data_IF_816331616482
#
_entry.id   IF_816331616482
#
_cell.length_a   1.000
_cell.length_b   1.000
_cell.length_c   1.000
_cell.angle_alpha   90.00
_cell.angle_beta   90.00
_cell.angle_gamma   90.00
#
_symmetry.space_group_name_H-M   'P 1'
#
loop_
_entity.id
_entity.type
_entity.pdbx_description
1 polymer ?
#
# COMPACT_ATOMS: atom_id res chain seq x y z
N UNK A 1 15.30 4.02 0.89
CA UNK A 1 15.29 5.72 0.69
C UNK A 1 16.45 6.50 0.43
N UNK A 2 17.19 6.06 0.76
CA UNK A 2 18.85 6.04 0.14
C UNK A 2 19.22 6.18 -1.62
N UNK A 3 18.49 4.75 -1.72
CA UNK A 3 19.06 4.47 -3.10
C UNK A 3 18.44 6.00 -4.15
N UNK A 4 17.01 5.54 -3.99
CA UNK A 4 16.67 6.88 -4.68
C UNK A 4 16.80 8.55 -4.53
N UNK A 5 17.43 8.85 -3.27
CA UNK A 5 17.91 9.81 -2.81
C UNK A 5 18.95 10.28 -3.89
N UNK A 6 19.88 9.08 -3.64
CA UNK A 6 21.03 9.27 -4.38
C UNK A 6 21.27 9.03 -6.03
N UNK A 7 20.18 8.49 -6.32
CA UNK A 7 19.80 8.06 -7.87
C UNK A 7 19.47 9.68 -8.43
N UNK A 8 18.49 10.11 -7.61
CA UNK A 8 18.09 11.66 -7.69
C UNK A 8 18.89 12.40 -8.07
N UNK A 9 19.95 12.44 -7.37
CA UNK A 9 21.32 13.21 -7.15
C UNK A 9 22.52 12.95 -8.14
N UNK A 10 21.50 12.07 -9.26
CA UNK A 10 22.56 11.72 -10.41
C UNK A 10 23.58 10.58 -10.09
N UNK A 11 23.85 9.95 -8.89
CA UNK A 11 24.38 9.22 -8.36
C UNK A 11 24.19 7.51 -8.99
N UNK A 12 24.91 6.77 -8.89
CA UNK A 12 24.46 5.28 -9.70
C UNK A 12 24.42 4.78 -8.37
N UNK A 13 23.87 4.64 -7.18
CA UNK A 13 23.91 3.30 -6.22
C UNK A 13 23.77 2.45 -6.56
N UNK A 14 24.11 1.03 -5.46
CA UNK A 14 24.26 -0.11 -5.42
C UNK A 14 22.68 -0.21 -4.48
N UNK A 15 22.02 -1.33 -4.47
CA UNK A 15 20.95 -2.05 -3.99
C UNK A 15 22.27 -3.33 -2.53
N UNK A 16 22.24 -2.74 -1.60
CA UNK A 16 23.29 -3.96 -0.78
C UNK A 16 22.39 -3.76 0.69
N UNK A 17 22.17 -5.27 0.85
CA UNK A 17 21.66 -5.70 2.21
C UNK A 17 22.44 -4.73 3.41
N UNK A 18 22.12 -4.44 4.23
CA UNK A 18 22.65 -3.94 5.90
C UNK A 18 22.66 -4.65 6.59
N UNK A 19 23.24 -4.99 8.14
CA UNK A 19 22.86 -5.07 8.89
C UNK A 19 21.77 -4.25 9.79
N UNK A 20 21.51 -5.37 10.13
CA UNK A 20 20.19 -4.57 11.21
C UNK A 20 20.92 -4.83 12.82
N UNK A 21 21.54 -4.12 13.71
CA UNK A 21 22.06 -4.25 14.80
C UNK A 21 20.74 -4.03 15.89
N UNK A 22 20.45 -5.35 16.95
CA UNK A 22 18.86 -5.85 17.58
C UNK A 22 19.62 -5.82 19.21
N UNK A 23 18.75 -5.12 20.01
CA UNK A 23 19.35 -6.20 21.34
C UNK A 23 18.96 -7.65 21.04
N UNK A 24 19.73 -8.12 22.42
CA UNK A 24 19.79 -9.68 22.77
C UNK A 24 18.57 -10.15 23.05
N UNK A 25 18.19 -11.23 22.02
CA UNK A 25 16.42 -11.77 22.17
C UNK A 25 15.77 -10.84 21.35
N UNK A 26 15.91 -9.79 20.72
CA UNK A 26 14.59 -9.20 19.19
C UNK A 26 15.57 -9.87 18.12
N UNK A 27 14.05 -10.33 17.59
CA UNK A 27 14.20 -10.86 16.18
C UNK A 27 13.29 -9.55 15.06
N UNK A 28 13.73 -9.12 14.21
CA UNK A 28 13.18 -8.20 12.99
C UNK A 28 12.38 -9.13 12.18
N UNK A 29 11.42 -8.54 12.19
CA UNK A 29 10.36 -9.32 11.06
C UNK A 29 9.78 -7.64 10.34
N UNK A 30 8.84 -7.99 9.18
CA UNK A 30 8.40 -6.73 8.59
C UNK A 30 6.86 -7.28 8.33
N UNK A 31 6.26 -5.95 8.62
CA UNK A 31 4.19 -6.43 8.31
C UNK A 31 4.07 -5.77 7.32
N UNK A 32 3.17 -6.60 6.62
CA UNK A 32 1.61 -5.80 6.03
C UNK A 32 1.12 -5.94 6.09
N UNK A 33 -0.28 -5.03 5.79
CA UNK A 33 -1.20 -5.35 5.38
C UNK A 33 -1.86 -5.20 4.02
N UNK A 34 -2.57 -5.97 3.37
CA UNK A 34 -2.98 -5.97 2.15
C UNK A 34 -4.67 -4.89 2.19
N UNK A 35 -4.78 -4.81 0.78
CA UNK A 35 -6.29 -4.15 0.82
C UNK A 35 -6.84 -3.31 1.63
N UNK A 36 -6.04 -1.95 2.30
CA UNK A 36 -6.25 -1.39 2.90
C UNK A 36 -7.47 -0.11 2.25
N UNK A 37 -8.31 -0.80 1.66
CA UNK A 37 -9.21 -0.13 1.07
C UNK A 37 -10.40 0.04 1.41
N UNK A 38 -11.13 -0.61 2.43
CA UNK A 38 -12.54 -0.87 3.27
C UNK A 38 -13.46 -0.88 1.95
N UNK A 39 -13.60 -1.75 1.30
CA UNK A 39 -14.71 -2.10 0.13
C UNK A 39 -15.62 -1.51 0.38
N UNK A 40 -16.93 -1.04 -0.03
CA UNK A 40 -17.84 -0.52 -0.62
C UNK A 40 -19.16 -1.59 0.27
N UNK A 41 -18.93 -2.93 -0.48
CA UNK A 41 -19.48 -3.75 0.14
C UNK A 41 -19.34 -4.37 1.16
N UNK A 42 -18.19 -4.07 1.85
CA UNK A 42 -18.21 -4.53 3.22
C UNK A 42 -18.29 -3.98 4.35
N UNK A 43 -19.64 -2.66 3.83
CA UNK A 43 -20.04 -1.62 4.60
C UNK A 43 -21.03 -2.57 5.70
N UNK A 44 -21.30 -2.31 7.26
CA UNK A 44 -22.04 -3.76 7.93
C UNK A 44 -21.32 -4.59 8.33
N UNK A 45 -20.51 -4.99 7.61
CA UNK A 45 -20.05 -6.71 7.98
C UNK A 45 -19.33 -6.78 9.15
N UNK A 46 -18.97 -5.50 10.01
CA UNK A 46 -18.07 -5.10 10.80
C UNK A 46 -16.59 -5.11 11.05
N UNK A 47 -16.23 -4.75 9.41
CA UNK A 47 -15.56 -4.02 9.35
C UNK A 47 -15.15 -2.20 9.31
N UNK A 48 -13.74 -1.63 9.87
CA UNK A 48 -13.82 -0.01 9.49
C UNK A 48 -14.47 -0.19 8.24
N UNK A 49 -14.65 1.49 8.11
CA UNK A 49 -15.46 1.96 6.84
C UNK A 49 -14.16 2.87 6.09
N UNK A 50 -13.55 3.32 6.83
CA UNK A 50 -12.35 4.11 6.83
C UNK A 50 -11.71 5.03 7.48
N UNK A 51 -10.31 4.89 7.11
CA UNK A 51 -9.41 5.65 7.83
C UNK A 51 -9.59 6.93 7.57
N UNK A 52 -9.73 7.94 9.05
CA UNK A 52 -9.87 9.29 9.28
C UNK A 52 -8.20 9.73 10.13
N UNK A 53 -7.91 11.22 9.98
CA UNK A 53 -7.11 12.13 10.86
C UNK A 53 -8.11 12.31 11.86
N UNK A 54 -7.44 11.75 12.74
CA UNK A 54 -8.28 12.29 14.46
C UNK A 54 -7.83 13.46 14.61
N UNK A 55 -8.54 14.15 16.04
CA UNK A 55 -8.78 15.61 16.80
C UNK A 55 -6.79 15.81 17.17
N UNK A 56 -6.14 14.51 17.48
CA UNK A 56 -4.62 14.70 17.42
C UNK A 56 -3.63 14.34 16.28
N UNK A 57 -4.25 14.31 14.90
CA UNK A 57 -3.69 14.18 13.80
C UNK A 57 -3.52 13.03 13.43
N UNK A 58 -3.68 11.99 14.22
CA UNK A 58 -3.17 10.49 14.11
C UNK A 58 -3.93 9.92 13.20
N UNK A 59 -3.81 9.02 12.32
CA UNK A 59 -4.69 8.15 11.11
C UNK A 59 -5.27 6.75 12.49
N UNK A 60 -6.92 7.55 12.51
CA UNK A 60 -7.62 6.81 13.64
C UNK A 60 -8.87 6.16 12.59
N UNK A 61 -9.69 5.00 13.09
CA UNK A 61 -10.94 4.47 12.07
C UNK A 61 -12.20 5.22 11.94
N UNK A 62 -13.14 5.16 11.45
CA UNK A 62 -14.40 4.91 11.08
C UNK A 62 -14.88 3.61 11.09
N UNK A 63 -16.11 3.12 11.58
CA UNK A 63 -16.95 2.15 11.57
C UNK A 63 -18.15 2.27 11.83
N UNK A 64 -18.99 2.22 10.87
CA UNK A 64 -20.54 2.30 10.73
C UNK A 64 -21.03 1.40 11.33
N UNK A 65 -21.83 1.63 12.52
CA UNK A 65 -22.67 0.83 13.45
C UNK A 65 -23.85 0.71 12.95
N UNK A 66 -23.99 -0.92 13.70
CA UNK A 66 -26.35 -1.09 12.72
C UNK A 66 -27.15 -0.28 12.82
N UNK A 67 -26.91 1.00 13.87
CA UNK A 67 -27.93 1.56 14.31
C UNK A 67 -27.47 2.66 13.28
N UNK A 68 -26.70 2.46 12.41
CA UNK A 68 -26.10 3.75 11.57
C UNK A 68 -25.31 4.65 11.69
N UNK A 69 -24.96 4.48 13.14
CA UNK A 69 -23.74 5.82 14.12
C UNK A 69 -22.63 5.56 13.55
N UNK A 70 -21.71 6.59 13.76
CA UNK A 70 -20.59 6.10 13.44
C UNK A 70 -19.79 6.53 14.32
N UNK A 71 -18.96 5.12 14.74
CA UNK A 71 -17.87 5.61 15.64
C UNK A 71 -16.53 5.81 15.33
N UNK A 72 -15.72 6.13 15.73
CA UNK A 72 -14.36 6.30 15.60
C UNK A 72 -13.14 5.45 16.63
N UNK A 73 -12.40 4.70 16.43
CA UNK A 73 -11.89 3.92 17.51
C UNK A 73 -10.58 3.03 16.85
N UNK A 74 -10.20 2.29 17.52
CA UNK A 74 -9.11 0.97 17.07
C UNK A 74 -9.76 0.04 16.22
N UNK A 75 -10.17 0.07 15.01
CA UNK A 75 -11.16 -1.01 14.50
C UNK A 75 -9.91 -2.06 13.48
N UNK A 76 -9.42 -1.26 13.23
CA UNK A 76 -8.41 -1.60 12.32
C UNK A 76 -6.44 -1.70 12.53
N UNK A 77 -5.61 -2.40 11.86
CA UNK A 77 -4.30 -2.88 12.07
C UNK A 77 -3.38 -1.14 12.26
N UNK A 78 -3.84 -0.22 11.68
CA UNK A 78 -3.29 1.14 11.87
C UNK A 78 -3.41 1.81 13.47
N UNK A 79 -4.50 1.93 14.16
CA UNK A 79 -4.81 2.64 15.35
C UNK A 79 -4.04 1.60 16.13
N UNK A 80 -4.63 -0.40 15.86
CA UNK A 80 -4.09 -0.76 16.76
C UNK A 80 -2.69 -1.03 17.43
N UNK A 81 -2.44 -1.13 16.33
CA UNK A 81 -0.53 -1.19 16.17
C UNK A 81 0.14 -0.02 16.84
N UNK A 82 -0.67 1.71 16.45
CA UNK A 82 -0.18 2.53 17.29
C UNK A 82 -0.30 2.38 18.82
N UNK A 83 -1.40 2.13 19.40
CA UNK A 83 -1.75 1.39 21.24
C UNK A 83 -0.57 0.94 21.26
N UNK A 84 -0.54 -0.59 20.52
CA UNK A 84 0.40 -1.34 20.99
C UNK A 84 2.29 -1.06 20.85
N UNK A 85 2.71 -0.14 20.13
CA UNK A 85 3.84 0.64 20.12
C UNK A 85 3.60 1.58 21.21
N UNK A 86 2.76 2.07 21.79
CA UNK A 86 3.00 3.39 22.94
C UNK A 86 2.86 2.56 24.03
N UNK A 87 2.14 1.33 24.35
CA UNK A 87 2.52 0.58 25.34
C UNK A 87 3.90 -0.14 25.18
N UNK A 88 4.66 -0.91 24.13
CA UNK A 88 6.08 -1.35 24.03
C UNK A 88 6.58 -1.05 22.61
N UNK A 89 7.44 0.44 23.35
CA UNK A 89 7.87 1.20 22.27
C UNK A 89 9.47 0.61 21.49
N UNK A 90 9.79 -0.28 22.35
CA UNK A 90 10.74 -1.16 21.85
C UNK A 90 10.54 -2.11 20.89
N UNK A 91 9.42 -1.81 20.10
CA UNK A 91 8.65 -2.89 19.06
C UNK A 91 8.87 -2.53 17.84
N UNK A 92 8.84 -0.92 17.83
CA UNK A 92 9.18 -0.67 16.76
C UNK A 92 10.81 0.07 16.40
N UNK A 93 11.46 -0.45 15.31
CA UNK A 93 12.78 -0.21 14.76
C UNK A 93 12.68 1.26 14.60
N UNK A 94 13.55 1.85 14.70
CA UNK A 94 13.20 3.64 14.43
C UNK A 94 12.30 4.20 14.41
N UNK A 95 11.33 4.43 14.61
CA UNK A 95 9.70 4.47 14.79
C UNK A 95 9.27 3.60 13.26
N UNK A 96 9.47 2.61 12.65
CA UNK A 96 9.17 2.12 11.46
C UNK A 96 7.93 1.34 11.91
N UNK A 97 6.48 1.20 11.06
CA UNK A 97 5.80 0.62 11.21
C UNK A 97 5.06 -0.45 10.54
N UNK A 98 4.17 -0.51 9.98
CA UNK A 98 3.50 -1.91 8.94
C UNK A 98 3.79 -0.83 7.14
N UNK A 99 3.69 -1.96 6.29
CA UNK A 99 3.67 -1.44 4.87
C UNK A 99 1.90 -1.24 4.62
N UNK A 100 1.37 -0.64 4.30
CA UNK A 100 -0.23 -0.69 3.90
C UNK A 100 0.03 -0.67 2.34
N UNK A 101 -0.83 -1.56 1.53
CA UNK A 101 -0.90 -1.70 0.53
C UNK A 101 -2.11 -1.88 0.03
N UNK A 102 -2.63 -0.89 -1.73
CA UNK A 102 -4.00 -0.41 -2.07
C UNK A 102 -4.18 -0.92 -3.36
N UNK A 103 -5.01 -1.75 -3.35
CA UNK A 103 -6.09 -1.48 -4.54
C UNK A 103 -6.08 -0.22 -5.18
N UNK A 104 -7.25 -0.12 -6.12
CA UNK A 104 -7.39 1.19 -6.91
C UNK A 104 -9.16 1.20 -7.31
N UNK A 105 -9.48 0.36 -7.84
CA UNK A 105 -10.61 -0.30 -8.51
C UNK A 105 -11.84 0.54 -7.50
N UNK A 106 -11.61 0.43 -6.11
CA UNK A 106 -13.48 0.42 -4.81
C UNK A 106 -12.17 2.18 -4.94
N UNK A 107 -11.11 2.63 -5.02
CA UNK A 107 -10.55 3.47 -3.93
C UNK A 107 -9.55 3.23 -3.01
N UNK A 108 -9.35 4.36 -2.29
CA UNK A 108 -8.15 3.86 -1.40
C UNK A 108 -8.88 4.10 0.15
N UNK A 109 -8.28 3.23 1.34
CA UNK A 109 -8.35 3.68 2.93
C UNK A 109 -9.79 4.66 3.44
N UNK A 110 -11.18 3.84 2.35
CA UNK A 110 -12.42 3.73 2.53
C UNK A 110 -12.65 5.25 1.49
N UNK A 111 -12.00 5.90 1.06
CA UNK A 111 -12.25 7.09 -0.13
C UNK A 111 -12.91 6.09 -1.42
N UNK A 112 -13.57 6.78 -1.91
CA UNK A 112 -14.08 5.96 -3.32
C UNK A 112 -13.20 7.19 -4.69
N UNK A 113 -12.14 7.18 -4.35
CA UNK A 113 -11.33 7.61 -5.06
C UNK A 113 -11.36 6.99 -6.94
N UNK A 114 -11.31 5.83 -7.12
CA UNK A 114 -11.68 5.40 -8.22
C UNK A 114 -12.46 6.53 -9.54
N UNK A 115 -12.13 6.02 -10.74
CA UNK A 115 -12.33 6.98 -11.44
C UNK A 115 -13.78 7.01 -12.47
N UNK A 116 -14.00 5.32 -11.83
CA UNK A 116 -15.63 5.57 -12.51
C UNK A 116 -16.49 5.81 -10.96
N UNK A 117 -16.28 6.71 -10.51
CA UNK A 117 -17.08 7.55 -8.80
C UNK A 117 -16.85 8.71 -9.46
N UNK A 118 -15.73 9.49 -10.43
CA UNK A 118 -16.10 10.52 -11.04
C UNK A 118 -16.83 10.66 -12.03
N UNK A 119 -17.25 10.37 -12.67
CA UNK A 119 -18.44 9.67 -13.68
C UNK A 119 -19.77 11.20 -13.53
N UNK A 120 -19.80 11.49 -14.60
CA UNK A 120 -21.31 12.19 -14.58
C UNK A 120 -22.06 11.52 -14.25
N UNK A 121 -22.54 9.81 -14.85
CA UNK A 121 -23.46 9.38 -14.52
C UNK A 121 -23.59 8.59 -13.05
N UNK A 122 -22.90 9.37 -11.89
CA UNK A 122 -22.59 8.10 -11.32
C UNK A 122 -22.54 9.34 -9.85
N UNK A 123 -22.78 10.63 -10.53
CA UNK A 123 -22.82 11.58 -9.50
C UNK A 123 -24.08 12.22 -9.48
N UNK A 124 -24.66 12.01 -10.45
CA UNK A 124 -25.95 12.52 -10.49
C UNK A 124 -26.86 11.74 -10.35
N UNK A 125 -26.66 10.42 -10.08
CA UNK A 125 -26.94 9.37 -9.09
C UNK A 125 -26.77 9.53 -7.68
N UNK A 126 -26.05 10.15 -6.98
CA UNK A 126 -25.37 10.51 -5.80
C UNK A 126 -24.75 11.81 -5.64
N UNK A 127 -26.05 13.28 -5.51
CA UNK A 127 -25.83 14.37 -5.60
C UNK A 127 -25.23 14.92 -4.23
N UNK A 128 -24.99 14.45 -3.53
CA UNK A 128 -24.15 14.74 -1.81
C UNK A 128 -22.39 14.36 -2.39
N UNK A 129 -22.61 13.42 -2.79
CA UNK A 129 -20.86 12.89 -2.91
C UNK A 129 -20.24 13.85 -3.92
N UNK A 130 -18.82 14.23 -3.64
CA UNK A 130 -17.92 14.85 -4.14
C UNK A 130 -16.86 14.50 -4.42
N UNK A 131 -16.72 13.74 -5.63
CA UNK A 131 -15.16 13.21 -5.80
C UNK A 131 -13.82 13.67 -6.14
N UNK A 132 -14.05 14.66 -5.48
CA UNK A 132 -12.01 15.72 -5.47
C UNK A 132 -12.30 15.64 -4.14
N UNK A 133 -13.03 16.00 -3.02
CA UNK A 133 -13.45 15.93 -1.59
C UNK A 133 -12.52 14.48 -1.29
N UNK A 134 -13.53 13.63 -1.63
CA UNK A 134 -12.93 11.87 -1.44
C UNK A 134 -11.23 12.12 -2.03
N UNK A 135 -11.10 12.39 -2.73
CA UNK A 135 -9.35 12.28 -3.28
C UNK A 135 -8.51 13.36 -2.61
N UNK A 136 -9.20 14.47 -1.74
CA UNK A 136 -8.28 15.47 -0.73
C UNK A 136 -8.18 14.85 0.41
N UNK A 137 -9.01 13.79 0.73
CA UNK A 137 -9.21 13.46 2.50
C UNK A 137 -8.85 12.21 2.30
N UNK A 138 -8.76 11.50 1.14
CA UNK A 138 -7.77 10.05 0.67
C UNK A 138 -6.33 10.23 0.95
N UNK A 139 -5.61 11.03 0.17
CA UNK A 139 -4.43 12.10 0.33
C UNK A 139 -4.06 12.93 1.47
N UNK A 140 -5.28 13.57 2.12
CA UNK A 140 -4.61 13.90 3.36
C UNK A 140 -4.23 12.92 4.47
N UNK A 141 -5.16 11.16 4.33
CA UNK A 141 -4.63 10.36 5.35
C UNK A 141 -3.45 9.85 4.73
N UNK A 142 -3.28 9.50 3.43
CA UNK A 142 -2.11 8.90 3.62
C UNK A 142 -0.88 9.88 3.84
N UNK A 143 -0.68 11.10 3.89
CA UNK A 143 0.56 11.88 4.13
C UNK A 143 0.50 11.60 5.57
N UNK A 144 -0.75 11.08 6.48
CA UNK A 144 -0.66 11.46 7.91
C UNK A 144 0.03 9.78 8.60
N UNK A 145 -0.93 9.09 7.32
CA UNK A 145 -0.23 7.49 7.23
C UNK A 145 1.89 7.80 7.56
N UNK A 146 1.91 8.52 6.51
CA UNK A 146 3.22 8.78 6.04
C UNK A 146 4.19 9.17 7.54
N UNK A 147 3.14 10.04 7.64
CA UNK A 147 4.34 10.92 8.75
C UNK A 147 4.37 10.35 10.39
N UNK A 148 3.38 9.46 10.36
CA UNK A 148 3.23 8.57 11.66
C UNK A 148 3.81 6.94 11.35
N UNK A 149 4.92 7.02 10.38
CA UNK A 149 5.71 6.30 10.57
C UNK A 149 5.36 4.65 9.46
N UNK A 150 4.27 4.44 8.59
CA UNK A 150 3.66 3.72 7.83
C UNK A 150 4.65 3.82 6.63
N UNK A 151 4.79 2.89 5.64
CA UNK A 151 5.29 3.03 4.22
C UNK A 151 3.87 2.45 3.67
N UNK A 152 3.71 3.29 1.89
CA UNK A 152 2.56 3.04 1.52
C UNK A 152 2.88 2.13 0.18
N UNK A 153 2.45 1.33 -0.19
CA UNK A 153 2.70 0.11 -1.46
C UNK A 153 1.48 -0.07 -1.99
N UNK A 154 2.04 -0.32 -3.45
CA UNK A 154 0.84 -0.67 -4.47
C UNK A 154 0.20 -2.32 -4.31
N UNK A 155 -0.75 -3.08 -4.26
CA UNK A 155 -1.55 -3.97 -4.93
C UNK A 155 -1.99 -4.20 -6.25
N UNK A 156 -1.80 -3.26 -6.89
CA UNK A 156 -2.11 -3.53 -8.30
C UNK A 156 -3.53 -2.59 -8.12
N UNK A 157 -3.64 -2.23 -9.23
CA UNK A 157 -5.10 -1.17 -9.46
C UNK A 157 -6.35 -2.12 -9.26
N UNK A 158 -6.46 -3.25 -10.28
CA UNK A 158 -7.52 -4.46 -10.06
C UNK A 158 -7.67 -5.25 -9.36
N UNK A 159 -6.57 -5.53 -8.04
CA UNK A 159 -6.47 -6.49 -7.49
C UNK A 159 -6.19 -7.99 -8.07
N UNK A 160 -5.50 -7.84 -9.52
CA UNK A 160 -5.00 -8.82 -10.30
C UNK A 160 -3.96 -10.45 -10.16
N UNK A 161 -4.48 -11.11 -10.83
CA UNK A 161 -3.39 -12.14 -10.27
C UNK A 161 -1.98 -11.79 -11.96
N UNK A 162 -1.34 -10.92 -11.27
CA UNK A 162 0.00 -10.18 -11.78
C UNK A 162 0.98 -11.21 -12.68
N UNK A 163 0.93 -12.86 -12.03
CA UNK A 163 1.63 -13.87 -13.10
C UNK A 163 1.19 -14.03 -13.99
N UNK A 164 -0.21 -14.25 -13.97
CA UNK A 164 -0.79 -15.11 -14.94
C UNK A 164 -2.19 -14.00 -16.26
N UNK A 165 -2.11 -12.86 -15.68
CA UNK A 165 -2.81 -11.98 -16.70
C UNK A 165 -1.99 -11.78 -17.99
N UNK A 166 -2.77 -11.49 -18.71
CA UNK A 166 -1.78 -10.91 -20.55
C UNK A 166 -0.78 -9.99 -20.04
N UNK A 167 0.42 -9.71 -20.96
CA UNK A 167 0.97 -8.88 -20.76
C UNK A 167 0.13 -7.33 -21.12
N UNK A 168 -0.57 -6.70 -22.01
CA UNK A 168 -1.87 -5.59 -21.74
C UNK A 168 -2.69 -5.56 -20.89
N UNK A 169 -3.00 -6.76 -19.89
CA UNK A 169 -3.90 -6.41 -19.05
C UNK A 169 -3.55 -5.89 -18.05
N UNK A 170 -1.52 -6.43 -17.28
CA UNK A 170 -0.80 -5.96 -16.90
C UNK A 170 -0.55 -4.73 -17.33
N UNK A 171 0.40 -4.49 -17.78
CA UNK A 171 0.50 -3.01 -18.37
C UNK A 171 -0.91 -1.80 -17.95
N UNK A 172 -2.26 -2.30 -18.28
CA UNK A 172 -3.55 -1.60 -18.30
C UNK A 172 -3.76 -0.96 -16.51
N UNK A 173 -3.28 -2.56 -15.77
CA UNK A 173 -3.53 -2.50 -14.08
C UNK A 173 -2.55 -1.48 -13.84
N UNK A 174 -1.42 -1.59 -13.96
CA UNK A 174 -0.61 -1.14 -13.50
C UNK A 174 -0.41 0.57 -13.92
N UNK A 175 -1.12 1.12 -15.02
CA UNK A 175 -0.71 2.35 -15.68
C UNK A 175 -2.45 2.96 -15.30
N UNK A 176 -3.12 2.34 -14.49
CA UNK A 176 -4.31 2.77 -13.75
C UNK A 176 -3.97 2.99 -12.48
N UNK A 177 -2.92 2.17 -11.87
CA UNK A 177 -2.50 2.00 -10.48
C UNK A 177 -1.81 3.48 -10.17
N UNK A 178 -0.89 3.54 -11.09
CA UNK A 178 0.13 4.78 -11.80
C UNK A 178 -0.77 5.83 -11.34
N UNK A 179 -1.97 6.17 -12.38
CA UNK A 179 -2.72 7.33 -12.38
C UNK A 179 -3.54 7.68 -11.47
N UNK A 180 -4.57 7.12 -10.83
CA UNK A 180 -5.51 6.98 -9.65
C UNK A 180 -4.69 6.72 -8.39
N UNK A 181 -4.02 6.49 -8.15
CA UNK A 181 -3.57 5.84 -6.57
C UNK A 181 -2.59 6.47 -6.19
N UNK A 182 -1.06 6.50 -6.99
CA UNK A 182 -0.04 6.84 -7.15
C UNK A 182 0.07 8.04 -6.57
N UNK A 183 -0.73 9.22 -7.28
CA UNK A 183 -0.86 11.30 -7.06
C UNK A 183 -1.30 11.49 -5.89
N UNK A 184 -2.38 9.89 -5.14
CA UNK A 184 -2.98 10.40 -3.67
C UNK A 184 -1.98 9.80 -2.74
N UNK A 185 -0.94 9.20 -2.95
CA UNK A 185 -0.19 8.82 -2.08
C UNK A 185 1.06 9.42 -1.92
N UNK A 186 1.52 9.74 -3.11
CA UNK A 186 2.80 10.42 -3.25
C UNK A 186 3.65 9.61 -4.09
N UNK A 187 3.38 8.79 -4.49
CA UNK A 187 4.24 7.31 -5.28
C UNK A 187 4.95 6.72 -4.19
N UNK A 188 5.18 5.35 -4.59
CA UNK A 188 5.57 4.39 -4.40
C UNK A 188 6.67 3.38 -4.60
N UNK A 189 7.93 3.00 -4.60
CA UNK A 189 8.64 1.99 -5.06
C UNK A 189 8.36 -0.07 -4.16
N UNK A 190 7.66 0.09 -3.47
CA UNK A 190 6.89 -0.92 -3.02
C UNK A 190 6.02 -1.36 -3.72
N UNK A 191 5.57 -2.86 -4.56
CA UNK A 191 4.64 -3.51 -4.99
C UNK A 191 4.61 -4.84 -3.75
N UNK A 192 3.12 -4.88 -3.65
CA UNK A 192 2.70 -6.93 -2.87
C UNK A 192 1.87 -7.05 -3.66
N UNK A 193 2.12 -8.40 -4.53
CA UNK A 193 1.58 -8.63 -5.50
C UNK A 193 0.15 -9.59 -4.80
N UNK A 194 -0.82 -9.30 -5.48
CA UNK A 194 -1.94 -10.02 -5.06
C UNK A 194 -1.87 -11.60 -5.13
N UNK A 195 -2.78 -12.65 -4.53
CA UNK A 195 -2.81 -12.93 -4.46
C UNK A 195 -0.96 -14.42 -4.22
N UNK A 196 0.13 -13.65 -4.09
CA UNK A 196 1.31 -14.09 -3.92
C UNK A 196 1.45 -13.89 -5.10
N UNK A 197 0.85 -14.02 -6.31
CA UNK A 197 1.27 -14.37 -7.96
C UNK A 197 2.45 -13.41 -8.27
N UNK A 198 3.59 -14.72 -8.33
CA UNK A 198 5.21 -13.89 -8.95
C UNK A 198 5.29 -14.02 -9.80
N UNK A 199 5.24 -12.77 -10.65
CA UNK A 199 5.64 -12.61 -12.14
C UNK A 199 7.38 -12.94 -12.74
N UNK A 200 7.36 -13.93 -12.05
CA UNK A 200 8.97 -14.83 -13.01
C UNK A 200 8.96 -16.46 -12.38
N UNK A 201 7.29 -16.56 -12.26
CA UNK A 201 7.41 -18.18 -11.61
C UNK A 201 8.57 -18.96 -10.71
N UNK A 202 8.45 -17.95 -9.32
CA UNK A 202 9.66 -18.42 -8.59
C UNK A 202 10.74 -18.61 -9.06
N UNK A 203 11.17 -17.71 -10.28
CA UNK A 203 12.69 -17.58 -10.37
C UNK A 203 13.46 -16.32 -10.46
N UNK A 204 14.75 -16.45 -10.45
CA UNK A 204 15.10 -14.81 -10.22
C UNK A 204 14.75 -13.81 -11.57
N UNK A 205 14.39 -12.74 -10.81
CA UNK A 205 14.04 -11.56 -11.83
C UNK A 205 15.51 -11.58 -12.65
N UNK A 206 15.35 -11.57 -14.03
CA UNK A 206 16.33 -11.16 -14.85
C UNK A 206 15.96 -9.87 -15.97
N UNK A 207 16.60 -9.28 -16.91
CA UNK A 207 16.96 -8.23 -17.63
C UNK A 207 15.79 -8.48 -18.75
N UNK A 208 15.83 -9.73 -18.84
CA UNK A 208 14.39 -10.51 -20.38
C UNK A 208 13.12 -10.71 -19.60
N UNK A 209 13.01 -10.30 -18.68
CA UNK A 209 11.08 -10.79 -17.60
C UNK A 209 10.99 -9.39 -18.40
N UNK A 210 9.66 -9.24 -19.17
CA UNK A 210 9.03 -8.13 -19.69
C UNK A 210 8.41 -7.34 -18.07
N UNK A 211 7.73 -8.26 -17.70
CA UNK A 211 6.77 -7.87 -16.28
C UNK A 211 7.92 -6.80 -15.28
N UNK A 212 9.06 -7.31 -15.19
CA UNK A 212 10.10 -6.98 -14.33
C UNK A 212 10.53 -5.53 -14.64
N UNK A 213 11.00 -5.52 -16.36
CA UNK A 213 11.34 -4.24 -16.42
C UNK A 213 10.33 -2.96 -16.55
N UNK A 214 8.74 -3.77 -16.60
CA UNK A 214 7.86 -2.38 -17.06
C UNK A 214 7.56 -2.41 -15.38
N UNK A 215 7.39 -2.64 -14.66
CA UNK A 215 7.03 -2.25 -13.52
C UNK A 215 8.56 -1.55 -12.70
N UNK A 216 10.30 -1.76 -13.14
CA UNK A 216 10.79 -1.13 -12.98
C UNK A 216 10.92 0.23 -13.67
N UNK A 217 10.38 0.48 -14.82
CA UNK A 217 10.46 1.75 -15.50
C UNK A 217 9.05 2.58 -14.83
N UNK A 218 8.13 2.14 -14.22
CA UNK A 218 7.22 2.79 -13.37
C UNK A 218 8.02 2.99 -11.59
N UNK A 219 8.90 3.15 -11.45
CA UNK A 219 10.06 3.35 -10.31
C UNK A 219 10.01 2.42 -9.12
N UNK A 220 8.80 0.95 -9.61
CA UNK A 220 8.83 -0.30 -8.22
C UNK A 220 10.65 -0.59 -8.36
N UNK A 221 10.74 -0.98 -7.09
CA UNK A 221 12.20 -1.80 -6.62
C UNK A 221 12.17 -2.79 -5.10
N UNK A 222 11.18 -2.85 -4.76
CA UNK A 222 10.69 -3.77 -3.70
C UNK A 222 9.63 -4.51 -4.26
N UNK A 223 9.74 -5.85 -4.58
CA UNK A 223 8.87 -6.59 -4.92
C UNK A 223 8.40 -7.76 -3.98
N UNK A 224 7.26 -7.89 -3.67
CA UNK A 224 6.96 -8.56 -2.36
C UNK A 224 5.79 -9.66 -3.06
N UNK A 225 5.79 -10.84 -2.17
CA UNK A 225 5.08 -11.72 -2.58
C UNK A 225 4.65 -12.03 -0.89
N UNK A 226 3.61 -13.12 -1.12
CA UNK A 226 2.96 -13.73 -0.25
C UNK A 226 3.95 -15.17 0.32
N UNK A 227 4.88 -15.09 1.28
CA UNK A 227 5.18 -16.08 1.60
C UNK A 227 4.78 -16.99 2.44
N UNK A 228 4.18 -18.43 2.24
CA UNK A 228 3.89 -19.26 3.15
C UNK A 228 4.11 -20.75 3.00
N UNK A 229 5.09 -20.89 2.15
CA UNK A 229 5.32 -22.24 1.96
C UNK A 229 6.98 -22.05 1.15
N UNK A 230 7.43 -20.53 0.73
CA UNK A 230 8.87 -20.76 -0.08
C UNK A 230 9.10 -19.24 -0.10
N UNK A 231 10.52 -19.93 0.77
CA UNK A 231 11.11 -18.63 1.15
C UNK A 231 12.26 -18.26 0.74
N UNK A 232 12.20 -17.51 -0.72
CA UNK A 232 13.41 -16.56 -1.34
C UNK A 232 13.64 -15.25 -1.27
N UNK A 233 14.79 -14.83 -1.36
CA UNK A 233 15.05 -13.53 -1.40
C UNK A 233 15.99 -12.90 -2.59
N UNK A 234 15.70 -12.39 -3.23
CA UNK A 234 16.50 -12.11 -4.44
C UNK A 234 16.67 -10.38 -3.92
N UNK A 235 18.54 -9.98 -3.84
CA UNK A 235 18.96 -8.95 -3.80
C UNK A 235 19.51 -8.63 -5.38
N UNK A 236 19.25 -7.91 -6.14
CA UNK A 236 19.94 -7.38 -7.31
C UNK A 236 20.59 -6.12 -7.16
N UNK A 237 21.04 -5.46 -8.28
CA UNK A 237 22.04 -3.89 -8.29
C UNK A 237 20.78 -3.20 -7.76
N UNK A 238 19.51 -2.74 -8.15
CA UNK A 238 18.94 -1.98 -8.19
C UNK A 238 17.34 -1.93 -7.68
N UNK A 239 16.98 -3.50 -7.48
CA UNK A 239 16.24 -3.90 -6.77
C UNK A 239 16.22 -5.01 -5.68
N UNK A 240 14.88 -5.19 -4.84
CA UNK A 240 15.25 -6.06 -3.57
C UNK A 240 13.20 -7.53 -4.54
N UNK A 241 13.40 -8.08 -3.93
CA UNK A 241 12.41 -9.04 -4.45
C UNK A 241 12.09 -9.74 -3.13
N UNK A 242 11.03 -10.47 -2.62
CA UNK A 242 11.05 -11.31 -1.44
C UNK A 242 10.14 -12.47 -1.67
#
# INVERSE_FOLDING_TARGET
>A
KDYETQKKAGKNPVFKAEDIMLPPGKQAFVMSQDDVCYYEYMDGDGFASRIVVGEDGKPVCEMKMDDGSISVGAYDLVPLLDEFIEEHPDFSYRGAKAVLAFTGYNGILGYRTAASYGTAEYQAGHPDFNYEEEKAQAAKVAQALKDDGYELASHSWGHRDMGAISMEDFVTDTNKWDTEVAPLIGGTDIILFPFGSDISDWRPYKDDNERFQYLKSKGFRYFCNVDSSQYYVQIGTDHMRQ
#
